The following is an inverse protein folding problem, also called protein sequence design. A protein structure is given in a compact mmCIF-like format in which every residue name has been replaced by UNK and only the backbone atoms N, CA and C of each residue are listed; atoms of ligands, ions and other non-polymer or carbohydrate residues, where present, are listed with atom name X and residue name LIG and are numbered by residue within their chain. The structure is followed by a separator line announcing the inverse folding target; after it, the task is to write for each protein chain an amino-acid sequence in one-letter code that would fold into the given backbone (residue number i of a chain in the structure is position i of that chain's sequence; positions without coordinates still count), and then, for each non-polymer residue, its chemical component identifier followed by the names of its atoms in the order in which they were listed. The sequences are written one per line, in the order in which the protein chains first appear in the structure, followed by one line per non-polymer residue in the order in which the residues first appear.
data_IF_467998165577
#
_entry.id   IF_467998165577
#
_cell.length_a   1.000
_cell.length_b   1.000
_cell.length_c   1.000
_cell.angle_alpha   90.00
_cell.angle_beta   90.00
_cell.angle_gamma   90.00
#
_symmetry.space_group_name_H-M   'P 1'
#
loop_
_entity.id
_entity.type
_entity.pdbx_description
1 polymer ?
#
# COMPACT_ATOMS: atom_id res chain seq x y z
N UNK A 1 8.29 35.61 -21.97
CA UNK A 1 8.25 35.20 -20.75
C UNK A 1 7.97 34.03 -21.39
N UNK A 2 9.17 33.34 -21.93
CA UNK A 2 8.70 31.28 -21.46
C UNK A 2 8.52 30.99 -20.28
N UNK A 3 6.57 30.65 -19.91
CA UNK A 3 7.07 30.15 -18.59
C UNK A 3 7.04 28.60 -18.95
N UNK A 4 8.48 28.14 -18.23
CA UNK A 4 8.62 26.97 -17.97
C UNK A 4 7.76 26.58 -16.94
N UNK A 5 6.79 25.28 -16.71
CA UNK A 5 6.53 24.66 -15.17
C UNK A 5 7.65 24.11 -14.94
N UNK A 6 8.44 24.54 -13.84
CA UNK A 6 9.36 23.55 -12.79
C UNK A 6 8.33 22.81 -12.09
N UNK A 7 8.41 21.08 -12.74
CA UNK A 7 8.01 20.07 -12.24
C UNK A 7 9.28 19.42 -11.05
N UNK A 8 8.68 19.83 -9.45
CA UNK A 8 9.38 19.10 -9.19
C UNK A 8 9.01 17.82 -8.37
N UNK A 9 10.20 16.52 -8.45
CA UNK A 9 9.69 15.77 -8.43
C UNK A 9 10.07 15.31 -6.12
N UNK A 10 9.10 14.52 -5.63
CA UNK A 10 9.77 14.48 -3.94
C UNK A 10 10.34 12.99 -4.00
N UNK A 11 11.08 13.20 -3.48
CA UNK A 11 12.23 12.69 -3.17
C UNK A 11 12.15 11.21 -1.67
N UNK A 12 11.82 10.29 -1.68
CA UNK A 12 11.64 8.92 -0.16
C UNK A 12 11.96 10.61 1.05
N UNK A 13 12.11 10.17 2.25
CA UNK A 13 12.30 11.16 3.58
C UNK A 13 11.99 10.27 4.64
N UNK A 14 12.27 10.49 5.98
CA UNK A 14 11.36 10.49 7.10
C UNK A 14 10.58 10.30 7.18
N UNK A 15 9.93 11.20 6.16
CA UNK A 15 8.17 11.31 6.34
C UNK A 15 7.35 10.49 5.15
N UNK A 16 8.39 10.24 4.17
CA UNK A 16 7.23 9.58 3.17
C UNK A 16 8.33 8.64 2.40
N UNK A 17 7.62 7.30 2.05
CA UNK A 17 8.69 6.16 2.01
C UNK A 17 8.80 6.33 0.27
N UNK A 18 9.43 5.61 -0.27
CA UNK A 18 8.96 5.01 -1.68
C UNK A 18 8.05 4.39 -2.00
N UNK A 19 7.84 3.67 -1.33
CA UNK A 19 6.09 2.92 -1.08
C UNK A 19 4.95 3.68 -1.69
N UNK A 20 5.17 4.60 -0.40
CA UNK A 20 4.04 5.72 -0.68
C UNK A 20 4.29 6.61 -1.84
N UNK A 21 5.50 7.48 -2.19
CA UNK A 21 5.54 7.81 -3.85
C UNK A 21 5.01 6.81 -4.73
N UNK A 22 5.36 5.21 -4.63
CA UNK A 22 5.23 4.50 -6.01
C UNK A 22 3.26 4.30 -6.05
N UNK A 23 3.34 4.32 -4.74
CA UNK A 23 1.39 4.28 -4.68
C UNK A 23 0.70 5.49 -5.28
N UNK A 24 0.74 6.79 -4.81
CA UNK A 24 0.43 7.95 -5.19
C UNK A 24 1.08 8.23 -6.80
N UNK A 25 1.75 7.42 -7.44
CA UNK A 25 1.93 7.25 -8.87
C UNK A 25 0.99 6.72 -9.29
N UNK A 26 -0.15 5.50 -8.69
CA UNK A 26 -0.22 4.59 -9.27
C UNK A 26 -1.93 5.15 -9.59
N UNK A 27 -2.32 6.34 -9.37
CA UNK A 27 -3.42 7.60 -9.76
C UNK A 27 -3.70 7.79 -10.93
N UNK A 28 -4.42 7.62 -12.24
CA UNK A 28 -4.44 8.22 -12.96
C UNK A 28 -5.65 8.37 -13.68
N UNK A 29 -6.34 10.06 -14.04
CA UNK A 29 -7.39 9.82 -14.90
C UNK A 29 -7.11 9.99 -16.16
N UNK A 30 -7.66 8.76 -16.96
CA UNK A 30 -8.06 9.62 -18.40
C UNK A 30 -9.01 11.03 -19.02
N UNK A 31 -10.09 11.62 -17.85
CA UNK A 31 -9.96 12.58 -17.83
C UNK A 31 -10.41 13.04 -16.52
N UNK A 32 -9.88 14.83 -16.50
CA UNK A 32 -9.60 15.42 -15.32
C UNK A 32 -10.66 16.66 -15.84
N UNK A 33 -11.49 16.35 -14.42
CA UNK A 33 -12.10 17.99 -14.60
C UNK A 33 -12.29 18.59 -12.95
N UNK A 34 -11.70 19.54 -12.64
CA UNK A 34 -11.69 19.94 -11.07
C UNK A 34 -12.85 20.13 -10.44
N UNK A 35 -13.44 20.19 -11.56
CA UNK A 35 -15.48 20.28 -10.45
C UNK A 35 -16.05 19.02 -10.40
N UNK A 36 -15.59 18.33 -10.77
CA UNK A 36 -16.56 16.94 -10.64
C UNK A 36 -16.02 16.14 -9.12
N UNK A 37 -14.82 16.80 -8.86
CA UNK A 37 -14.37 16.55 -7.15
C UNK A 37 -14.07 15.16 -7.14
N UNK A 38 -13.79 13.79 -8.31
CA UNK A 38 -13.53 13.20 -8.75
C UNK A 38 -12.75 11.97 -7.22
N UNK A 39 -13.31 11.23 -6.65
CA UNK A 39 -12.70 10.60 -5.61
C UNK A 39 -11.17 9.76 -6.06
N UNK A 40 -10.22 9.85 -5.45
CA UNK A 40 -9.23 9.10 -5.69
C UNK A 40 -9.62 7.99 -5.16
N UNK A 41 -8.97 7.23 -6.37
CA UNK A 41 -9.09 5.27 -5.94
C UNK A 41 -7.18 4.44 -6.45
N UNK A 42 -6.54 3.79 -5.62
CA UNK A 42 -5.67 3.37 -5.73
C UNK A 42 -5.47 1.97 -5.89
N UNK A 43 -5.20 1.95 -7.62
CA UNK A 43 -5.27 0.38 -7.55
C UNK A 43 -4.53 -0.26 -6.74
N UNK A 44 -4.95 -2.19 -6.66
CA UNK A 44 -4.21 -2.90 -5.70
C UNK A 44 -2.62 -2.90 -6.66
N UNK A 45 -2.17 -2.59 -5.40
CA UNK A 45 -0.44 -3.12 -5.93
C UNK A 45 0.02 -3.38 -4.79
N UNK A 46 1.66 -3.74 -4.64
CA UNK A 46 2.69 -4.15 -3.93
C UNK A 46 3.31 -2.88 -3.51
N UNK A 47 3.23 -2.27 -4.24
CA UNK A 47 3.74 -0.46 -3.40
C UNK A 47 2.56 -0.03 -2.29
N UNK A 48 1.54 -0.02 -3.09
CA UNK A 48 0.25 0.18 -1.80
C UNK A 48 -0.02 -0.69 -0.46
N UNK A 49 0.26 -1.87 -0.84
CA UNK A 49 0.54 -2.81 0.55
C UNK A 49 1.36 -2.30 1.57
N UNK A 50 2.82 -2.01 1.00
CA UNK A 50 3.68 -2.02 1.62
C UNK A 50 3.79 -0.85 2.29
N UNK A 51 2.77 0.48 1.60
CA UNK A 51 3.01 2.24 1.78
C UNK A 51 2.29 1.97 3.23
N UNK A 52 0.75 1.11 3.03
CA UNK A 52 0.22 1.32 4.50
C UNK A 52 1.08 0.08 5.38
N UNK A 53 1.82 -0.46 5.13
CA UNK A 53 3.11 -1.21 6.17
C UNK A 53 4.08 -0.42 6.55
N UNK A 54 4.86 0.28 5.64
CA UNK A 54 5.59 1.50 6.09
C UNK A 54 4.81 2.53 7.34
N UNK A 55 3.70 3.17 7.42
CA UNK A 55 2.86 4.14 7.79
C UNK A 55 2.36 3.01 9.22
N UNK A 56 2.44 1.69 9.14
CA UNK A 56 2.09 1.26 10.63
C UNK A 56 3.37 0.93 11.06
N UNK A 57 4.22 0.76 10.64
CA UNK A 57 5.89 0.84 11.27
C UNK A 57 6.12 2.37 11.83
N UNK A 58 6.10 3.26 11.01
CA UNK A 58 5.88 4.70 11.81
C UNK A 58 5.02 5.00 13.03
N UNK A 59 3.95 4.62 12.49
CA UNK A 59 2.61 4.59 13.94
C UNK A 59 3.10 3.53 15.34
N UNK A 60 3.91 2.41 15.13
CA UNK A 60 3.98 1.51 15.78
C UNK A 60 2.96 1.01 16.16
N UNK A 61 1.88 0.64 14.90
CA UNK A 61 0.57 0.08 14.69
C UNK A 61 0.64 -1.89 14.82
N UNK A 62 1.95 -1.85 14.38
CA UNK A 62 3.00 -3.04 14.58
C UNK A 62 4.02 -3.55 15.12
N UNK A 63 4.24 -4.47 15.50
CA UNK A 63 5.48 -4.70 16.27
C UNK A 63 6.38 -4.79 15.11
N UNK A 64 7.76 -4.52 15.48
CA UNK A 64 9.01 -4.86 14.11
C UNK A 64 8.88 -5.48 13.87
N UNK A 65 9.13 -7.08 14.49
CA UNK A 65 8.56 -8.76 14.28
C UNK A 65 7.75 -9.01 13.61
N UNK A 66 6.75 -8.37 13.48
CA UNK A 66 4.98 -8.11 12.67
C UNK A 66 5.68 -7.70 11.42
N UNK A 67 6.28 -6.00 11.40
CA UNK A 67 6.07 -5.48 10.11
C UNK A 67 7.34 -6.29 9.68
N UNK A 68 8.59 -6.58 9.78
CA UNK A 68 9.22 -7.26 8.95
C UNK A 68 9.00 -8.72 8.22
N UNK A 69 8.12 -9.95 9.17
CA UNK A 69 7.41 -10.91 8.63
C UNK A 69 6.67 -10.22 7.96
N UNK A 70 5.75 -9.35 7.74
CA UNK A 70 4.40 -9.20 6.49
C UNK A 70 5.66 -8.79 5.46
N UNK A 71 6.76 -7.64 5.17
CA UNK A 71 7.23 -7.12 4.40
C UNK A 71 7.82 -8.70 3.55
N UNK A 72 8.63 -9.28 4.29
CA UNK A 72 9.42 -10.75 3.92
C UNK A 72 7.95 -11.68 2.83
N UNK A 73 7.09 -11.55 3.57
CA UNK A 73 5.35 -12.59 3.04
C UNK A 73 5.38 -11.93 1.14
N UNK A 74 4.97 -10.18 1.65
CA UNK A 74 5.15 -9.92 0.68
C UNK A 74 6.29 -9.55 -0.14
N UNK A 75 7.13 -9.76 -0.13
CA UNK A 75 8.05 -10.24 -1.31
C UNK A 75 8.43 -11.17 -1.61
N UNK A 76 7.83 -12.46 -1.10
CA UNK A 76 7.27 -13.65 -1.53
C UNK A 76 6.35 -13.87 -2.51
N UNK A 77 5.45 -13.59 -2.02
CA UNK A 77 3.91 -13.68 -3.12
C UNK A 77 4.14 -12.40 -4.04
N UNK A 78 5.32 -11.30 -3.81
CA UNK A 78 5.68 -10.78 -5.74
C UNK A 78 6.48 -11.33 -6.49
N UNK A 79 7.17 -12.41 -5.88
CA UNK A 79 7.66 -13.47 -6.73
C UNK A 79 7.36 -14.64 -6.88
N UNK A 80 5.85 -15.18 -6.85
CA UNK A 80 5.34 -16.50 -7.34
C UNK A 80 4.00 -15.41 -7.66
N UNK A 81 3.52 -16.42 -8.64
CA UNK A 81 2.23 -16.18 -9.87
C UNK A 81 1.29 -17.11 -9.78
N UNK A 82 0.44 -16.57 -9.89
CA UNK A 82 -1.11 -17.36 -10.60
C UNK A 82 -1.69 -17.75 -9.11
N UNK A 83 -2.51 -19.35 -9.00
CA UNK A 83 -2.59 -19.74 -7.57
C UNK A 83 -1.66 -19.45 -6.42
N UNK A 84 -0.26 -19.43 -6.78
CA UNK A 84 0.91 -19.21 -5.39
C UNK A 84 0.12 -18.32 -4.75
N UNK A 85 0.69 -17.04 -5.57
CA UNK A 85 0.29 -15.36 -5.25
C UNK A 85 -0.90 -14.96 -4.45
N UNK A 86 -1.96 -15.62 -4.69
CA UNK A 86 -3.30 -15.83 -4.74
C UNK A 86 -3.47 -15.94 -2.93
N UNK A 87 -2.91 -17.51 -2.93
CA UNK A 87 -3.10 -18.31 -1.29
C UNK A 87 -2.29 -17.20 -0.55
N UNK A 88 -0.87 -17.29 -1.22
CA UNK A 88 0.28 -16.51 0.03
C UNK A 88 -0.16 -15.09 0.58
N UNK A 89 -1.33 -14.22 -0.12
CA UNK A 89 -1.67 -12.86 0.12
C UNK A 89 -3.47 -13.32 0.59
N UNK A 90 -3.82 -13.92 0.46
CA UNK A 90 -5.10 -14.60 1.13
C UNK A 90 -4.72 -14.94 2.94
N UNK A 91 -3.78 -15.85 2.58
CA UNK A 91 -3.84 -16.44 4.26
C UNK A 91 -2.68 -15.10 5.02
N UNK A 92 -2.09 -14.51 4.28
CA UNK A 92 -1.60 -12.88 4.74
C UNK A 92 -2.47 -12.17 5.02
N UNK A 93 -3.44 -12.16 4.51
CA UNK A 93 -4.93 -11.16 4.55
C UNK A 93 -5.45 -11.96 5.88
N UNK A 94 -5.46 -12.77 6.07
CA UNK A 94 -6.06 -13.32 7.19
C UNK A 94 -5.78 -13.49 8.49
N UNK A 95 -4.19 -13.75 8.40
CA UNK A 95 -3.83 -13.22 9.83
C UNK A 95 -3.51 -11.99 9.60
N UNK A 96 -3.11 -10.59 9.11
CA UNK A 96 -3.25 -9.05 9.85
C UNK A 96 -4.72 -9.16 10.38
N UNK A 97 -5.48 -9.67 9.84
CA UNK A 97 -7.14 -9.30 9.91
C UNK A 97 -7.26 -10.15 11.47
N UNK A 98 -6.44 -10.66 12.25
CA UNK A 98 -6.86 -11.32 13.33
C UNK A 98 -5.96 -10.72 14.42
N UNK A 99 -5.36 -9.82 13.68
CA UNK A 99 -4.17 -8.83 15.00
C UNK A 99 -5.04 -7.17 14.56
N UNK A 100 -6.04 -7.16 14.20
CA UNK A 100 -6.66 -5.86 13.61
C UNK A 100 -7.20 -5.55 15.08
N UNK A 101 -8.09 -6.29 16.03
CA UNK A 101 -8.65 -6.03 17.29
C UNK A 101 -7.52 -5.15 17.88
N UNK A 102 -6.52 -6.11 18.50
CA UNK A 102 -5.56 -6.20 19.23
C UNK A 102 -4.18 -4.90 18.82
N UNK A 103 -4.30 -4.19 17.89
CA UNK A 103 -3.16 -3.27 17.42
C UNK A 103 -3.50 -1.89 17.66
N UNK A 104 -2.44 -1.24 17.88
CA UNK A 104 -2.53 0.49 18.95
C UNK A 104 -3.04 0.97 17.56
N UNK A 105 -2.92 0.32 15.77
CA UNK A 105 -3.75 1.36 15.07
C UNK A 105 -4.36 0.36 14.23
N UNK A 106 -5.71 0.53 14.53
CA UNK A 106 -6.23 -0.73 13.61
C UNK A 106 -7.30 0.03 12.48
N UNK A 107 -7.05 1.40 12.55
CA UNK A 107 -7.89 1.77 11.16
C UNK A 107 -6.85 1.57 10.06
N UNK A 108 -5.33 1.79 9.94
CA UNK A 108 -4.57 1.18 9.06
C UNK A 108 -4.45 -0.17 8.98
N UNK A 109 -4.24 -1.30 10.11
CA UNK A 109 -3.91 -2.12 9.57
C UNK A 109 -5.33 -3.20 8.82
N UNK A 110 -6.67 -2.27 8.76
CA UNK A 110 -7.48 -2.80 8.18
C UNK A 110 -7.54 -1.96 6.70
N UNK A 111 -6.57 -1.21 6.43
CA UNK A 111 -6.56 -0.33 4.88
C UNK A 111 -5.22 -1.63 4.59
N UNK A 112 -3.97 -1.56 5.12
CA UNK A 112 -3.39 -3.08 5.20
C UNK A 112 -4.33 -4.03 4.48
N UNK A 113 -5.07 -4.72 5.44
CA UNK A 113 -5.88 -6.28 5.10
C UNK A 113 -6.74 -5.56 3.84
N UNK A 114 -7.43 -4.40 3.41
CA UNK A 114 -8.26 -4.32 2.10
C UNK A 114 -7.01 -4.01 1.42
N UNK A 115 -5.91 -3.67 0.96
CA UNK A 115 -5.28 -3.32 0.33
C UNK A 115 -4.47 -4.56 -0.20
N UNK A 116 -3.95 -5.50 0.59
CA UNK A 116 -3.82 -7.34 0.50
C UNK A 116 -4.35 -8.39 -0.12
N UNK A 117 -5.53 -7.95 0.24
CA UNK A 117 -6.91 -8.47 -0.13
C UNK A 117 -7.45 -8.48 -1.77
N UNK A 118 -7.20 -6.93 -1.76
CA UNK A 118 -7.86 -6.53 -3.57
C UNK A 118 -6.39 -6.97 -4.00
N UNK A 119 -5.10 -6.53 -3.70
CA UNK A 119 -4.06 -7.72 -4.36
C UNK A 119 -4.25 -8.98 -5.00
N UNK A 120 -4.47 -9.95 -3.88
CA UNK A 120 -5.36 -11.52 -4.25
C UNK A 120 -5.86 -11.51 -5.07
N UNK A 121 -6.87 -10.60 -5.42
CA UNK A 121 -7.72 -10.89 -6.45
C UNK A 121 -7.60 -10.38 -8.23
N UNK A 122 -6.13 -9.72 -8.00
CA UNK A 122 -5.50 -9.35 -9.15
C UNK A 122 -5.29 -10.60 -9.55
N UNK A 123 -5.23 -10.55 -11.56
CA UNK A 123 -5.01 -11.51 -11.99
C UNK A 123 -3.32 -12.00 -12.18
#
# INVERSE_FOLDING_TARGET
IARGLDIFELLPSGLITRNELEAAKTVHFAFYNTQDQQKFVWPPSFPLANAYLDQLERSKGLSSDRVKSTRDALAAAERASGQRRRTALTQLATQLNSEVAPSPDPGKLKLLVGAVTDLAKTR
#
